data_IF_970636745030
#
_entry.id   IF_970636745030
#
_cell.length_a   1.000
_cell.length_b   1.000
_cell.length_c   1.000
_cell.angle_alpha   90.00
_cell.angle_beta   90.00
_cell.angle_gamma   90.00
#
_symmetry.space_group_name_H-M   'P 1'
#
loop_
_entity.id
_entity.type
_entity.pdbx_description
1 polymer ?
#
# COMPACT_ATOMS: atom_id res chain seq x y z
N UNK A 1 11.49 12.81 3.29
CA UNK A 1 11.75 11.50 1.61
C UNK A 1 13.50 11.68 1.51
N UNK A 2 13.51 10.57 1.65
CA UNK A 2 15.14 9.87 1.05
C UNK A 2 15.10 10.56 -0.70
N UNK A 3 16.26 11.18 -0.62
CA UNK A 3 16.52 11.58 -2.37
C UNK A 3 17.31 10.70 -2.82
N UNK A 4 18.43 10.29 -2.43
CA UNK A 4 19.02 9.12 -3.02
C UNK A 4 18.19 8.04 -3.88
N UNK A 5 17.85 8.15 -4.86
CA UNK A 5 17.24 6.99 -5.54
C UNK A 5 17.34 7.14 -7.11
N UNK A 6 18.40 8.01 -8.15
CA UNK A 6 18.61 8.42 -8.97
C UNK A 6 19.15 7.12 -9.57
N UNK A 7 19.64 6.25 -9.20
CA UNK A 7 20.63 5.04 -9.61
C UNK A 7 20.10 3.54 -8.75
N UNK A 8 18.72 3.94 -8.86
CA UNK A 8 17.92 2.60 -8.74
C UNK A 8 17.29 1.82 -9.52
N UNK A 9 16.97 0.90 -10.16
CA UNK A 9 16.25 0.44 -11.28
C UNK A 9 15.57 1.52 -12.02
N UNK A 10 14.39 1.77 -11.48
CA UNK A 10 13.14 2.49 -11.27
C UNK A 10 13.74 4.18 -11.87
N UNK A 11 14.86 4.54 -10.99
CA UNK A 11 15.16 6.06 -10.95
C UNK A 11 16.10 5.87 -12.78
N UNK A 12 16.49 5.09 -13.07
CA UNK A 12 17.70 5.02 -14.07
C UNK A 12 16.58 4.39 -14.95
N UNK A 13 15.40 4.01 -15.46
CA UNK A 13 14.75 3.35 -15.88
C UNK A 13 13.49 5.02 -16.51
N UNK A 14 13.54 5.93 -15.69
CA UNK A 14 12.42 7.06 -15.93
C UNK A 14 13.24 8.06 -16.21
N UNK A 15 14.65 7.78 -15.97
CA UNK A 15 15.25 9.35 -16.26
C UNK A 15 15.30 10.16 -17.72
N UNK A 16 15.52 8.90 -18.84
CA UNK A 16 16.06 9.28 -19.76
C UNK A 16 14.27 10.22 -20.47
N UNK A 17 13.18 9.83 -19.88
CA UNK A 17 11.76 10.69 -20.01
C UNK A 17 11.85 11.68 -19.37
N UNK A 18 12.29 11.91 -18.04
CA UNK A 18 12.12 12.83 -17.45
C UNK A 18 13.27 13.99 -17.94
N UNK A 19 13.92 13.53 -18.36
CA UNK A 19 14.88 14.89 -18.21
C UNK A 19 14.83 15.58 -19.90
N UNK A 20 13.74 14.42 -20.75
CA UNK A 20 13.71 15.07 -21.89
C UNK A 20 12.21 15.85 -22.13
N UNK A 21 11.46 16.16 -20.76
CA UNK A 21 10.66 16.35 -20.43
C UNK A 21 10.67 17.47 -18.68
N UNK A 22 11.46 18.07 -19.11
CA UNK A 22 11.88 18.77 -17.79
C UNK A 22 10.66 19.77 -17.34
N UNK A 23 10.36 19.74 -16.17
CA UNK A 23 9.51 20.21 -15.52
C UNK A 23 7.66 19.72 -15.83
N UNK A 24 7.29 18.90 -16.32
CA UNK A 24 6.11 17.98 -17.27
C UNK A 24 6.23 16.92 -16.49
N UNK A 25 5.18 16.21 -16.14
CA UNK A 25 4.80 14.50 -15.64
C UNK A 25 4.31 13.96 -16.46
N UNK A 26 4.96 12.62 -16.58
CA UNK A 26 4.45 11.15 -17.86
C UNK A 26 3.35 10.80 -16.68
N UNK A 27 2.34 10.07 -17.33
CA UNK A 27 0.95 10.10 -16.57
C UNK A 27 0.59 8.85 -17.81
N UNK A 28 0.48 7.70 -17.32
CA UNK A 28 -0.21 6.70 -17.64
C UNK A 28 -1.13 6.39 -17.43
N UNK A 29 -2.36 5.42 -17.56
CA UNK A 29 -3.75 5.28 -17.26
C UNK A 29 -4.30 3.80 -16.72
N UNK A 30 -4.64 3.43 -15.68
CA UNK A 30 -4.59 2.57 -15.43
C UNK A 30 -5.94 1.86 -14.95
N UNK A 31 -6.97 1.70 -16.29
CA UNK A 31 -8.32 1.82 -16.20
C UNK A 31 -8.91 0.22 -16.12
N UNK A 32 -8.06 -1.07 -15.93
CA UNK A 32 -7.95 -2.38 -15.51
C UNK A 32 -7.75 -2.71 -14.51
N UNK A 33 -8.75 -3.49 -13.60
CA UNK A 33 -8.41 -3.73 -12.29
C UNK A 33 -7.53 -4.41 -11.54
N UNK A 34 -7.19 -5.40 -13.08
CA UNK A 34 -5.87 -6.39 -12.96
C UNK A 34 -4.32 -5.28 -12.92
N UNK A 35 -4.30 -5.06 -14.50
CA UNK A 35 -3.70 -4.16 -14.70
C UNK A 35 -3.21 -3.37 -13.63
N UNK A 36 -3.81 -2.75 -12.75
CA UNK A 36 -3.54 -2.12 -11.66
C UNK A 36 -3.09 -2.49 -10.47
N UNK A 37 -3.49 -3.79 -10.28
CA UNK A 37 -2.87 -4.74 -9.13
C UNK A 37 -1.05 -4.69 -9.51
N UNK A 38 -1.14 -5.69 -10.96
CA UNK A 38 0.23 -5.52 -11.60
C UNK A 38 1.19 -4.63 -11.29
N UNK A 39 0.51 -3.42 -11.53
CA UNK A 39 1.15 -2.65 -11.52
C UNK A 39 2.06 -2.02 -10.28
N UNK A 40 1.34 -2.97 -8.98
CA UNK A 40 1.61 -2.25 -7.54
C UNK A 40 2.66 -3.10 -7.11
N UNK A 41 2.06 -4.63 -7.63
CA UNK A 41 3.02 -5.68 -7.21
C UNK A 41 4.29 -5.79 -8.21
N UNK A 42 4.44 -5.56 -9.60
CA UNK A 42 5.74 -4.98 -9.96
C UNK A 42 6.49 -4.07 -9.45
N UNK A 43 6.09 -2.66 -9.63
CA UNK A 43 6.47 -1.81 -8.51
C UNK A 43 7.84 -2.47 -7.07
N UNK A 44 6.38 -2.87 -6.20
CA UNK A 44 6.98 -3.31 -4.99
C UNK A 44 8.20 -4.37 -5.42
N UNK A 45 8.11 -5.06 -6.50
CA UNK A 45 9.50 -5.90 -6.65
C UNK A 45 10.16 -5.26 -7.61
N UNK A 46 10.13 -3.75 -7.87
CA UNK A 46 11.39 -3.54 -8.86
C UNK A 46 11.30 -2.10 -8.01
N UNK A 47 11.19 -1.67 -6.72
CA UNK A 47 11.51 -0.96 -5.91
C UNK A 47 13.12 -1.69 -5.44
N UNK A 48 14.22 -1.00 -5.49
CA UNK A 48 15.69 -0.85 -4.52
C UNK A 48 15.90 -0.22 -3.15
N UNK A 49 15.10 0.60 -2.81
CA UNK A 49 15.30 1.43 -2.04
C UNK A 49 14.04 2.10 -0.90
N UNK A 50 12.89 2.68 -1.50
CA UNK A 50 11.65 3.07 -0.77
C UNK A 50 10.59 2.58 -1.12
N UNK A 51 9.20 1.99 -0.77
CA UNK A 51 8.20 2.08 -0.46
C UNK A 51 7.22 2.26 -0.01
N UNK A 52 6.49 3.79 0.16
CA UNK A 52 5.84 4.77 0.65
C UNK A 52 4.10 4.66 -0.05
N UNK A 53 3.46 3.74 0.57
CA UNK A 53 2.52 3.38 0.70
C UNK A 53 1.21 3.70 1.46
N UNK A 54 -0.09 4.39 1.04
CA UNK A 54 -1.11 4.42 2.04
C UNK A 54 -2.66 4.42 1.35
N UNK A 55 -3.47 3.68 2.21
CA UNK A 55 -4.26 3.66 1.70
C UNK A 55 -5.76 4.00 2.58
N UNK A 56 -6.97 4.31 2.14
CA UNK A 56 -8.23 4.62 2.95
C UNK A 56 -8.85 2.87 3.14
N UNK A 57 -8.76 2.24 2.54
CA UNK A 57 -9.61 1.19 2.45
C UNK A 57 -7.77 -0.35 2.19
N UNK A 58 -8.01 -1.55 2.60
CA UNK A 58 -7.40 -2.53 2.65
C UNK A 58 -8.14 -3.68 3.39
N UNK A 59 -8.49 -4.63 2.61
CA UNK A 59 -8.92 -6.04 2.93
C UNK A 59 -8.08 -6.88 3.66
N UNK A 60 -8.55 -7.52 4.20
CA UNK A 60 -8.08 -9.45 4.80
C UNK A 60 -8.42 -9.93 3.75
N UNK A 61 -8.26 -10.25 2.16
CA UNK A 61 -8.83 -10.74 0.96
C UNK A 61 -7.54 -11.60 0.43
N UNK A 62 -7.92 -12.12 -0.79
CA UNK A 62 -6.69 -12.39 -1.65
C UNK A 62 -5.98 -11.34 -2.53
N UNK A 63 -6.56 -10.17 -2.94
CA UNK A 63 -5.36 -9.16 -3.08
C UNK A 63 -4.85 -8.16 -2.23
N UNK A 64 -5.49 -8.16 -1.08
CA UNK A 64 -4.55 -7.97 0.47
C UNK A 64 -3.60 -7.99 0.81
N UNK A 65 -3.94 -9.87 0.72
CA UNK A 65 -2.42 -10.49 1.09
C UNK A 65 -1.30 -10.69 0.24
N UNK A 66 -2.26 -10.96 -1.35
CA UNK A 66 -0.69 -10.80 -2.25
C UNK A 66 0.24 -9.67 -1.64
N UNK A 67 -1.01 -8.32 -1.74
CA UNK A 67 0.52 -7.48 -2.21
C UNK A 67 1.22 -6.91 -0.67
N UNK A 68 0.48 -7.24 0.79
CA UNK A 68 0.88 -7.22 1.68
C UNK A 68 2.19 -8.09 1.32
N UNK A 69 2.20 -9.62 1.32
CA UNK A 69 3.57 -10.05 0.66
C UNK A 69 4.10 -9.56 -0.13
N UNK A 70 4.16 -8.88 -1.47
CA UNK A 70 5.08 -8.12 -2.02
C UNK A 70 5.79 -7.03 -1.69
N UNK A 71 4.94 -6.09 -0.49
CA UNK A 71 5.87 -5.42 0.77
C UNK A 71 6.34 -5.75 1.93
N UNK A 72 6.06 -6.55 2.00
CA UNK A 72 7.32 -7.99 3.01
C UNK A 72 8.32 -8.45 1.94
N UNK A 73 8.42 -8.69 1.26
CA UNK A 73 9.35 -9.32 -0.12
C UNK A 73 10.27 -8.08 -0.39
N UNK A 74 9.90 -7.02 -0.34
CA UNK A 74 10.22 -5.46 -0.64
C UNK A 74 11.43 -5.52 1.06
N UNK A 75 10.80 -5.47 1.71
CA UNK A 75 11.17 -5.24 2.70
C UNK A 75 12.65 -6.36 3.22
N UNK A 76 12.33 -7.32 2.97
CA UNK A 76 13.66 -8.70 2.81
C UNK A 76 14.57 -8.45 2.32
N UNK A 77 14.35 -7.65 1.02
CA UNK A 77 15.19 -7.32 0.21
C UNK A 77 16.14 -5.83 0.95
N UNK A 78 16.05 -5.56 1.56
CA UNK A 78 16.00 -4.58 2.23
C UNK A 78 15.57 -3.10 1.80
N UNK A 79 14.44 -3.36 1.46
CA UNK A 79 13.92 -1.86 1.04
C UNK A 79 12.95 -0.93 2.17
N UNK A 80 12.88 0.06 2.13
CA UNK A 80 12.28 1.02 3.52
C UNK A 80 10.89 1.00 3.20
N UNK A 81 9.69 0.05 3.91
CA UNK A 81 8.79 0.29 3.67
C UNK A 81 7.65 1.32 4.80
N UNK A 82 7.15 2.19 3.86
CA UNK A 82 6.74 2.69 5.19
C UNK A 82 4.93 2.75 4.51
N UNK A 83 4.06 2.49 5.68
CA UNK A 83 2.49 1.85 5.04
C UNK A 83 2.14 2.49 6.24
N UNK A 84 0.94 3.53 5.87
CA UNK A 84 -0.02 4.21 6.25
C UNK A 84 -1.50 3.50 6.09
N UNK A 85 -2.25 3.25 6.95
CA UNK A 85 -3.81 2.79 6.53
C UNK A 85 -4.27 3.62 7.47
N UNK A 86 -5.85 3.78 6.62
CA UNK A 86 -6.69 4.22 7.70
C UNK A 86 -7.78 3.21 9.00
N UNK A 87 -7.20 3.58 9.64
CA UNK A 87 -7.86 2.37 10.86
C UNK A 87 -9.34 2.07 10.69
N UNK A 88 -10.28 2.84 9.94
CA UNK A 88 -11.59 2.31 10.13
C UNK A 88 -12.16 1.32 9.61
N UNK A 89 -10.99 0.60 8.24
CA UNK A 89 -11.06 -0.39 7.03
C UNK A 89 -10.02 -1.48 7.55
N UNK A 90 -9.33 -1.17 9.15
CA UNK A 90 -8.41 -2.42 9.46
C UNK A 90 -8.93 -3.77 9.93
N UNK A 91 -10.07 -3.57 10.18
CA UNK A 91 -10.59 -5.14 11.01
C UNK A 91 -10.45 -6.49 10.13
N UNK A 92 -9.96 -7.19 11.02
CA UNK A 92 -9.39 -8.59 10.97
C UNK A 92 -7.89 -8.15 10.78
N UNK A 93 -7.17 -7.40 9.95
CA UNK A 93 -5.89 -7.26 9.64
C UNK A 93 -5.27 -7.10 10.75
N UNK A 94 -5.63 -7.30 12.23
CA UNK A 94 -4.36 -6.41 13.70
C UNK A 94 -3.30 -7.75 13.71
N UNK A 95 -3.87 -8.69 13.37
CA UNK A 95 -2.82 -10.05 13.57
C UNK A 95 -1.59 -9.75 12.37
N UNK A 96 -1.90 -9.41 10.88
CA UNK A 96 -0.65 -8.80 10.07
C UNK A 96 0.09 -7.93 9.86
N UNK A 97 -0.67 -6.95 10.65
CA UNK A 97 -0.29 -5.75 10.72
C UNK A 97 0.48 -5.91 11.92
N UNK A 98 0.51 -6.41 13.13
CA UNK A 98 1.43 -6.83 14.29
C UNK A 98 2.99 -7.61 13.44
N UNK A 99 2.44 -8.56 12.66
CA UNK A 99 3.60 -9.29 12.31
C UNK A 99 4.25 -8.46 11.37
N UNK A 100 3.91 -7.79 10.61
CA UNK A 100 4.97 -6.62 9.38
C UNK A 100 5.84 -5.46 10.28
N UNK A 101 4.97 -5.15 11.83
CA UNK A 101 5.48 -4.33 12.29
C UNK A 101 6.75 -4.16 12.68
N UNK A 102 6.75 -5.91 12.97
CA UNK A 102 8.34 -5.97 13.45
C UNK A 102 9.06 -6.36 12.69
N UNK A 103 9.12 -6.56 11.75
CA UNK A 103 10.62 -6.51 9.79
C UNK A 103 10.93 -5.42 10.69
N UNK A 104 12.48 -4.97 10.46
CA UNK A 104 13.23 -3.82 10.76
C UNK A 104 12.80 -2.60 9.60
N UNK A 105 12.73 -3.18 8.21
CA UNK A 105 12.36 -2.10 7.03
C UNK A 105 10.89 -1.97 6.94
N UNK A 106 9.95 -2.27 8.25
CA UNK A 106 8.54 -1.77 7.57
C UNK A 106 8.31 -0.92 9.08
N UNK A 107 8.04 0.05 8.53
CA UNK A 107 7.57 1.20 9.65
C UNK A 107 5.77 0.93 9.35
N UNK A 108 4.70 0.85 10.13
CA UNK A 108 3.56 0.75 10.16
C UNK A 108 2.99 2.06 10.88
N UNK A 109 1.84 2.61 10.33
CA UNK A 109 0.88 3.81 10.83
C UNK A 109 -0.83 3.70 11.00
N UNK A 110 -1.30 3.74 11.71
CA UNK A 110 -3.03 4.13 11.59
C UNK A 110 -2.94 5.18 11.91
N UNK A 111 -3.87 5.90 10.90
CA UNK A 111 -4.52 7.32 11.02
C UNK A 111 -5.84 7.51 11.50
N UNK A 112 -5.90 8.18 12.48
CA UNK A 112 -6.78 8.42 13.58
C UNK A 112 -7.77 6.90 13.79
N UNK A 113 -6.92 5.98 14.63
CA UNK A 113 -7.28 4.77 14.96
C UNK A 113 -8.53 4.86 16.60
N UNK A 114 -8.60 3.81 16.30
CA UNK A 114 -9.70 3.47 17.88
C UNK A 114 -8.42 2.19 18.64
N UNK A 115 -8.39 3.42 19.94
CA UNK A 115 -7.78 2.39 20.39
C UNK A 115 -8.20 1.21 21.34
N UNK A 116 -9.31 0.97 21.59
CA UNK A 116 -10.33 -0.10 21.99
C UNK A 116 -10.57 -0.74 20.63
N UNK A 117 -10.01 -1.84 20.32
CA UNK A 117 -9.71 -2.52 19.05
C UNK A 117 -11.26 -3.81 19.30
N UNK A 118 -11.75 -4.05 20.96
CA UNK A 118 -12.74 -5.08 21.12
C UNK A 118 -14.15 -4.25 21.08
N UNK A 119 -13.96 -3.08 20.82
CA UNK A 119 -14.97 -1.84 21.05
C UNK A 119 -15.06 -1.16 20.00
N UNK A 120 -14.90 -0.69 18.90
CA UNK A 120 -14.46 0.43 18.38
C UNK A 120 -14.99 1.33 18.08
N UNK A 121 -16.67 0.89 17.95
CA UNK A 121 -17.88 1.63 17.80
C UNK A 121 -18.00 2.45 19.23
N UNK A 122 -17.32 2.25 20.27
CA UNK A 122 -17.87 2.87 21.69
C UNK A 122 -16.84 4.38 21.21
N UNK A 123 -15.64 3.84 20.68
CA UNK A 123 -15.09 4.71 20.01
C UNK A 123 -16.23 6.21 19.37
N UNK A 124 -16.68 5.81 18.44
CA UNK A 124 -17.78 6.20 17.96
C UNK A 124 -18.17 7.42 18.59
N UNK A 125 -18.82 6.73 19.83
CA UNK A 125 -19.71 7.79 21.02
C UNK A 125 -19.09 8.39 21.73
N UNK A 126 -17.38 8.13 21.98
CA UNK A 126 -16.83 8.92 22.47
C UNK A 126 -16.11 10.37 22.10
N UNK A 127 -15.71 9.89 20.40
CA UNK A 127 -14.74 10.91 19.69
C UNK A 127 -15.08 10.57 17.97
N UNK A 128 -16.65 11.17 18.17
CA UNK A 128 -17.08 11.24 16.91
C UNK A 128 -16.42 12.37 15.86
N UNK A 129 -15.90 13.75 16.36
CA UNK A 129 -15.72 14.38 15.46
C UNK A 129 -14.36 13.98 14.48
N UNK A 130 -13.41 13.42 15.40
CA UNK A 130 -11.89 12.89 15.44
C UNK A 130 -12.25 11.56 14.76
N UNK A 131 -12.80 11.02 14.52
CA UNK A 131 -13.04 9.64 13.87
C UNK A 131 -13.44 9.43 12.54
N UNK A 132 -14.44 10.64 12.47
CA UNK A 132 -15.06 11.15 10.62
C UNK A 132 -14.18 11.91 10.08
N UNK A 133 -13.09 12.36 10.75
CA UNK A 133 -12.16 12.75 9.92
C UNK A 133 -10.71 12.04 9.19
N UNK A 134 -11.49 11.47 8.01
CA UNK A 134 -10.50 10.15 7.43
C UNK A 134 -9.65 10.63 6.61
N UNK A 135 -8.33 9.34 6.53
CA UNK A 135 -7.62 9.73 5.50
C UNK A 135 -8.36 9.05 4.19
N UNK A 136 -8.94 9.49 3.05
CA UNK A 136 -9.17 9.06 1.90
C UNK A 136 -8.06 8.91 0.89
N UNK A 137 -6.45 8.91 0.69
CA UNK A 137 -5.93 8.99 0.08
C UNK A 137 -5.43 7.40 -0.47
N UNK A 138 -5.47 7.35 -1.93
CA UNK A 138 -4.45 6.19 -2.07
C UNK A 138 -3.35 6.54 -3.24
N UNK A 139 -2.65 5.90 -2.60
CA UNK A 139 -0.49 6.42 -3.32
C UNK A 139 -0.30 4.50 -3.31
N UNK A 140 0.72 4.81 -3.71
CA UNK A 140 1.45 3.68 -3.83
C UNK A 140 2.80 4.19 -4.68
N UNK A 141 4.38 4.37 -4.07
CA UNK A 141 5.23 5.13 -4.31
C UNK A 141 6.47 4.32 -4.23
N UNK A 142 7.10 4.30 -5.17
CA UNK A 142 8.31 3.32 -5.03
C UNK A 142 9.65 4.09 -5.84
N UNK A 143 10.50 3.82 -4.93
CA UNK A 143 11.75 4.84 -4.85
C UNK A 143 11.53 6.06 -4.75
N UNK A 144 10.85 6.94 -4.74
CA UNK A 144 10.38 8.28 -5.17
C UNK A 144 10.85 8.30 -6.48
N UNK A 145 10.61 7.59 -7.50
CA UNK A 145 10.40 7.50 -8.51
C UNK A 145 9.64 7.58 -9.59
N UNK A 146 8.71 6.41 -9.10
CA UNK A 146 7.59 6.40 -9.75
C UNK A 146 6.42 6.26 -8.85
N UNK A 147 5.23 6.55 -9.06
CA UNK A 147 3.82 6.85 -8.25
C UNK A 147 3.10 5.88 -9.03
N UNK A 148 1.93 5.38 -8.31
CA UNK A 148 0.12 5.14 -8.65
C UNK A 148 0.19 6.03 -7.35
N UNK A 149 -1.03 6.68 -7.97
CA UNK A 149 -2.45 7.44 -7.36
C UNK A 149 -3.56 7.17 -8.44
N UNK A 150 -4.58 7.20 -7.09
CA UNK A 150 -6.29 6.88 -8.18
C UNK A 150 -7.58 6.67 -7.13
N UNK A 151 -8.58 5.91 -7.17
CA UNK A 151 -9.47 5.77 -6.57
C UNK A 151 -9.57 4.52 -6.30
N UNK A 152 -8.56 3.46 -6.73
CA UNK A 152 -8.86 1.85 -5.98
C UNK A 152 -8.04 2.08 -4.59
N UNK A 153 -9.21 1.07 -3.84
CA UNK A 153 -8.65 0.69 -2.29
C UNK A 153 -7.92 -0.71 -2.79
N UNK A 154 -7.42 -1.43 -1.84
CA UNK A 154 -6.91 -2.53 -1.63
C UNK A 154 -8.24 -3.87 -1.33
N UNK A 155 -8.82 -4.42 -2.09
CA UNK A 155 -9.80 -5.55 -2.51
C UNK A 155 -10.34 -5.96 -3.30
N UNK A 156 -10.75 -7.44 -3.36
CA UNK A 156 -10.94 -8.05 -4.89
C UNK A 156 -11.74 -7.37 -5.49
N UNK A 157 -12.54 -7.05 -4.79
CA UNK A 157 -13.81 -6.24 -5.62
C UNK A 157 -13.16 -4.76 -6.61
N UNK A 158 -12.29 -4.18 -6.32
CA UNK A 158 -11.12 -3.41 -7.20
C UNK A 158 -10.45 -4.07 -8.67
N UNK A 159 -10.01 -5.30 -8.34
CA UNK A 159 -9.42 -5.41 -9.16
C UNK A 159 -9.20 -6.92 -9.81
N UNK A 160 -10.73 -7.20 -9.57
CA UNK A 160 -11.28 -8.47 -10.17
C UNK A 160 -10.94 -9.55 -10.00
N UNK A 161 -10.58 -9.68 -8.50
CA UNK A 161 -10.70 -11.28 -8.28
C UNK A 161 -11.69 -11.85 -7.65
N UNK A 162 -12.24 -12.95 -8.41
CA UNK A 162 -13.73 -13.34 -7.53
C UNK A 162 -14.85 -12.94 -8.75
N UNK A 163 -16.04 -13.66 -8.06
CA UNK A 163 -17.42 -13.18 -8.61
C UNK A 163 -18.47 -12.13 -8.13
N UNK A 164 -18.07 -10.76 -7.43
CA UNK A 164 -18.09 -10.00 -6.99
C UNK A 164 -18.62 -8.76 -7.63
N UNK A 165 -19.82 -7.74 -7.75
CA UNK A 165 -20.07 -6.66 -8.13
C UNK A 165 -18.37 -6.05 -7.98
N UNK A 166 -18.05 -5.47 -9.66
CA UNK A 166 -16.92 -4.86 -9.74
C UNK A 166 -17.02 -3.53 -9.57
N UNK A 167 -15.82 -2.79 -8.54
CA UNK A 167 -15.75 -1.17 -9.01
C UNK A 167 -15.34 -1.13 -9.91
N UNK A 168 -15.98 0.39 -10.73
CA UNK A 168 -15.08 0.77 -11.90
C UNK A 168 -14.60 1.91 -10.95
N UNK A 169 -13.02 2.22 -11.49
CA UNK A 169 -12.33 3.22 -11.04
C UNK A 169 -11.06 3.45 -11.96
N UNK A 170 -10.65 4.35 -11.48
CA UNK A 170 -9.47 5.03 -12.49
C UNK A 170 -8.53 4.90 -11.60
N UNK A 171 -7.21 4.57 -12.07
CA UNK A 171 -5.52 4.84 -11.47
C UNK A 171 -4.86 5.31 -12.41
N UNK A 172 -3.96 6.36 -12.16
CA UNK A 172 -2.70 6.62 -12.82
C UNK A 172 -1.45 6.24 -12.31
N UNK A 173 -0.46 5.47 -13.22
CA UNK A 173 0.68 5.64 -12.84
C UNK A 173 1.38 7.17 -13.67
N UNK A 174 2.47 7.64 -12.68
CA UNK A 174 3.44 8.88 -12.98
C UNK A 174 4.67 8.85 -12.74
N UNK A 175 5.55 9.51 -13.23
CA UNK A 175 6.86 10.14 -13.50
C UNK A 175 7.02 11.55 -13.30
N UNK A 176 8.00 11.88 -13.34
CA UNK A 176 8.63 13.38 -13.08
C UNK A 176 8.25 13.95 -12.05
N UNK A 177 8.01 15.50 -11.81
CA UNK A 177 7.83 16.52 -10.51
C UNK A 177 6.39 15.84 -9.44
N UNK A 178 5.42 15.20 -10.11
CA UNK A 178 4.47 15.24 -9.48
C UNK A 178 4.60 14.04 -8.35
N UNK A 179 5.53 13.36 -8.95
CA UNK A 179 5.97 11.92 -7.69
C UNK A 179 6.41 12.67 -6.11
N UNK A 180 7.66 13.81 -6.66
CA UNK A 180 7.66 14.90 -5.27
C UNK A 180 6.74 15.51 -4.80
N UNK A 181 5.65 15.82 -5.45
CA UNK A 181 3.91 16.15 -4.88
C UNK A 181 3.44 15.16 -3.83
N UNK A 182 3.38 14.18 -4.52
CA UNK A 182 2.73 12.97 -3.99
C UNK A 182 3.52 12.27 -2.68
N UNK A 183 4.70 12.21 -2.77
CA UNK A 183 5.81 11.95 -1.48
C UNK A 183 5.60 13.19 -0.30
N UNK A 184 5.12 14.33 -1.03
CA UNK A 184 5.53 15.36 0.34
C UNK A 184 3.79 15.39 0.62
N UNK A 185 2.72 15.17 -0.13
CA UNK A 185 1.80 14.72 0.49
C UNK A 185 1.44 13.53 1.97
N UNK A 186 2.56 12.65 1.14
CA UNK A 186 2.51 10.99 1.98
C UNK A 186 3.50 11.68 3.28
N UNK A 187 4.62 12.36 3.48
CA UNK A 187 5.10 12.93 4.45
C UNK A 187 4.45 13.94 5.25
N UNK A 188 3.33 14.52 4.85
CA UNK A 188 2.63 15.56 5.62
C UNK A 188 1.65 14.84 6.43
N UNK A 189 0.57 13.68 6.08
CA UNK A 189 0.46 12.53 6.37
C UNK A 189 1.06 11.70 7.75
N UNK A 190 1.82 11.88 7.02
CA UNK A 190 3.16 10.18 7.56
C UNK A 190 3.46 10.85 9.38
N UNK A 191 3.63 12.39 9.45
CA UNK A 191 4.03 13.44 10.24
C UNK A 191 3.07 13.79 11.60
N UNK A 192 1.89 13.31 10.97
CA UNK A 192 0.49 14.14 11.53
C UNK A 192 0.50 13.77 13.01
N UNK A 193 -0.06 14.29 13.71
CA UNK A 193 -0.42 13.65 15.11
C UNK A 193 -1.75 12.35 15.11
N UNK A 194 -2.27 12.70 14.17
CA UNK A 194 -3.34 11.46 13.73
C UNK A 194 -2.48 10.30 12.87
N UNK A 195 -1.79 10.36 12.38
CA UNK A 195 -0.94 9.26 12.20
C UNK A 195 0.12 8.05 13.79
N UNK A 196 -0.28 7.34 13.83
CA UNK A 196 0.02 6.20 15.33
C UNK A 196 0.87 5.59 14.63
N UNK A 197 2.15 4.43 16.00
CA UNK A 197 2.38 3.47 14.95
C UNK A 197 1.57 2.33 15.77
N UNK A 198 1.98 1.53 14.75
CA UNK A 198 0.63 0.59 15.33
C UNK A 198 0.79 -0.57 16.42
N UNK A 199 2.35 -0.73 16.87
CA UNK A 199 2.76 -1.48 17.84
C UNK A 199 1.94 -0.64 19.37
N UNK A 200 1.33 0.76 18.99
CA UNK A 200 1.01 1.52 20.23
C UNK A 200 -1.12 1.01 20.10
N UNK A 201 -1.55 0.44 19.24
CA UNK A 201 -2.85 0.10 18.99
C UNK A 201 -2.56 -1.08 18.98
N UNK A 202 -1.99 -2.28 18.46
CA UNK A 202 -1.77 -3.40 18.55
C UNK A 202 -0.99 -4.24 19.53
N UNK A 203 -1.41 -4.02 20.75
CA UNK A 203 -0.86 -4.63 21.78
C UNK A 203 0.08 -6.40 21.49
N UNK A 204 0.72 -6.55 22.33
CA UNK A 204 1.34 -8.04 22.87
C UNK A 204 0.56 -9.10 22.54
N UNK A 205 -0.91 -8.89 22.59
CA UNK A 205 -1.78 -10.19 22.73
C UNK A 205 -2.23 -10.69 20.56
N UNK A 206 -1.86 -9.94 20.44
CA UNK A 206 -1.92 -10.46 19.09
C UNK A 206 -0.30 -10.99 18.90
N UNK A 207 0.02 -12.94 18.97
CA UNK A 207 1.20 -13.17 18.67
C UNK A 207 1.54 -13.59 17.32
N UNK A 208 2.33 -12.96 16.37
CA UNK A 208 2.94 -13.06 15.01
C UNK A 208 2.91 -13.99 14.89
N UNK A 209 2.27 -15.16 13.86
CA UNK A 209 3.09 -16.08 13.38
C UNK A 209 3.78 -15.62 11.79
N UNK A 210 5.22 -14.92 12.04
CA UNK A 210 5.77 -14.55 10.67
C UNK A 210 6.02 -15.51 9.63
N UNK A 211 5.82 -16.22 9.71
CA UNK A 211 5.39 -17.31 8.69
C UNK A 211 4.03 -17.18 8.09
N UNK A 212 2.82 -16.79 9.11
CA UNK A 212 1.15 -16.99 8.22
C UNK A 212 1.26 -16.07 7.00
N UNK A 213 1.77 -15.10 6.96
CA UNK A 213 1.42 -13.95 5.66
C UNK A 213 2.00 -14.80 4.69
N UNK A 214 3.20 -15.09 4.75
CA UNK A 214 4.07 -15.86 3.78
C UNK A 214 3.47 -17.02 3.18
N UNK A 215 2.53 -17.88 4.19
CA UNK A 215 1.97 -19.08 3.94
C UNK A 215 0.16 -18.82 3.28
N UNK A 216 -0.21 -17.71 3.97
CA UNK A 216 -1.46 -17.25 3.35
C UNK A 216 -1.24 -16.94 2.05
N UNK A 217 -0.47 -16.07 1.77
CA UNK A 217 0.06 -15.70 0.32
C UNK A 217 0.66 -16.92 -0.49
N UNK A 218 0.99 -17.77 -0.16
CA UNK A 218 1.74 -18.79 -1.20
C UNK A 218 0.32 -19.81 -1.25
N UNK A 219 -0.72 -19.95 -0.34
CA UNK A 219 -2.02 -20.48 -1.05
C UNK A 219 -2.72 -19.69 -1.93
N UNK A 220 -2.93 -18.50 -1.48
CA UNK A 220 -3.45 -17.22 -2.28
C UNK A 220 -3.04 -17.27 -3.67
N UNK A 221 -1.22 -17.26 -3.64
CA UNK A 221 -1.25 -18.17 -5.54
C UNK A 221 -1.20 -19.18 -5.80
N UNK A 222 -2.00 -20.06 -5.09
CA UNK A 222 -2.18 -21.29 -5.67
C UNK A 222 -4.23 -21.17 -6.33
N UNK A 223 -4.83 -20.06 -5.44
CA UNK A 223 -6.08 -20.06 -5.92
C UNK A 223 -6.48 -19.71 -7.35
N UNK A 224 -6.97 -20.28 -7.95
CA UNK A 224 -7.69 -20.45 -9.31
C UNK A 224 -8.04 -18.35 -9.59
N UNK A 225 -8.50 -18.28 -8.55
CA UNK A 225 -9.31 -16.36 -8.61
C UNK A 225 -8.31 -15.39 -9.07
N UNK A 226 -6.39 -16.09 -8.48
CA UNK A 226 -5.42 -15.15 -8.49
C UNK A 226 -4.86 -15.31 -10.05
N UNK A 227 -5.06 -16.71 -10.71
CA UNK A 227 -4.51 -16.62 -12.31
C UNK A 227 -5.24 -15.44 -12.92
N UNK A 228 -5.83 -14.97 -12.62
CA UNK A 228 -6.00 -13.44 -12.84
C UNK A 228 -4.64 -12.28 -12.98
N UNK A 229 -4.48 -12.35 -11.58
CA UNK A 229 -3.45 -11.63 -11.41
C UNK A 229 -2.00 -12.14 -12.01
N UNK A 230 -1.53 -13.27 -11.75
CA UNK A 230 -0.37 -14.27 -12.02
C UNK A 230 0.07 -14.08 -13.96
N UNK A 231 -1.31 -13.97 -14.24
CA UNK A 231 -1.31 -13.58 -15.62
C UNK A 231 -0.77 -11.91 -15.71
N UNK A 232 -1.49 -11.17 -15.24
CA UNK A 232 -1.60 -9.89 -15.54
C UNK A 232 0.17 -9.35 -15.21
N UNK A 233 0.72 -9.61 -14.19
CA UNK A 233 1.99 -10.00 -13.78
C UNK A 233 3.38 -10.71 -14.73
N UNK A 234 2.57 -11.27 -15.29
CA UNK A 234 3.54 -12.38 -16.08
C UNK A 234 3.29 -11.59 -17.46
N UNK A 235 2.35 -10.82 -18.25
CA UNK A 235 2.27 -10.07 -19.35
C UNK A 235 2.98 -8.95 -19.19
N UNK A 236 3.22 -8.01 -18.37
CA UNK A 236 3.81 -6.88 -18.39
C UNK A 236 5.30 -6.93 -18.59
#
# INVERSE_FOLDING_TARGET
MQRDTADTRLGRAVAPRVEAHTGESGVFALSDGRDAFAARALLAAAAERTLDVQYYIWHDDLSGTLLLDALLRAAERGVRVRLLLDDNNTAGLDGLLAALDRHPNIELRLFNPFPNRRWRWLGYLADFSRLNRRMHNKSFTADNQVTIVGGRNVGDEYFGAGQELLFVDLDIMAIGPVVDEVSSDFDRYWASASAWPVGRIVGEGYEPDAGELAARAARAGLDPAAAGYVRAVAQQ
#
